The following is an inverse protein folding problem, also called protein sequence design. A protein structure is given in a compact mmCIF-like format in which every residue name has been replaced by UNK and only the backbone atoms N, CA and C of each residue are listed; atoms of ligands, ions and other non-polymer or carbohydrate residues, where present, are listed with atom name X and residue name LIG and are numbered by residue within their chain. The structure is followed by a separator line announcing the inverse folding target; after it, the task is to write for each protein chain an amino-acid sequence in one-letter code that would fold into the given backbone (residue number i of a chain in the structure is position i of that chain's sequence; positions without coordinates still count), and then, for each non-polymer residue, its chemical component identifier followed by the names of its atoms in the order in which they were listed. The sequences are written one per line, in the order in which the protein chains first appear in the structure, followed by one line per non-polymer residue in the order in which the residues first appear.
data_IF_596020547713
#
_entry.id   IF_596020547713
#
_cell.length_a   1.000
_cell.length_b   1.000
_cell.length_c   1.000
_cell.angle_alpha   90.00
_cell.angle_beta   90.00
_cell.angle_gamma   90.00
#
_symmetry.space_group_name_H-M   'P 1'
#
loop_
_entity.id
_entity.type
_entity.pdbx_description
1 polymer ?
#
# COMPACT_ATOMS: atom_id res chain seq x y z
N UNK A 1 29.17 2.16 43.07
CA UNK A 1 28.65 1.40 41.98
C UNK A 1 27.64 0.37 41.30
N UNK A 2 27.04 0.21 42.29
CA UNK A 2 25.68 -0.38 42.44
C UNK A 2 24.75 0.45 41.60
N UNK A 3 24.45 1.75 41.82
CA UNK A 3 23.51 2.53 41.82
C UNK A 3 23.55 3.29 40.20
N UNK A 4 24.61 2.94 39.53
CA UNK A 4 25.11 3.57 38.36
C UNK A 4 24.40 2.48 37.39
N UNK A 5 24.79 1.18 37.52
CA UNK A 5 24.57 -0.26 36.93
C UNK A 5 23.18 -0.19 36.86
N UNK A 6 22.25 0.37 37.89
CA UNK A 6 20.86 0.23 37.75
C UNK A 6 19.99 1.20 36.69
N UNK A 7 20.85 2.52 37.01
CA UNK A 7 20.03 3.36 35.96
C UNK A 7 20.48 2.65 34.20
N UNK A 8 21.29 2.40 34.33
CA UNK A 8 21.79 1.84 33.03
C UNK A 8 20.99 0.58 32.17
N UNK A 9 20.52 -0.32 33.37
CA UNK A 9 19.73 -1.42 33.16
C UNK A 9 18.29 -0.68 33.15
N UNK A 10 17.79 0.49 33.46
CA UNK A 10 16.50 0.67 33.51
C UNK A 10 15.99 1.53 31.73
N UNK A 11 17.39 2.34 31.84
CA UNK A 11 17.38 2.91 30.61
C UNK A 11 17.51 2.28 29.17
N UNK A 12 18.31 0.80 29.01
CA UNK A 12 18.33 -0.32 28.37
C UNK A 12 16.80 -1.06 28.12
N UNK A 13 16.53 -1.21 29.68
CA UNK A 13 14.85 -1.80 29.65
C UNK A 13 13.76 -1.01 28.77
N UNK A 14 14.26 0.50 29.09
CA UNK A 14 13.33 1.39 28.46
C UNK A 14 13.59 1.35 27.03
N UNK A 15 14.19 1.52 26.13
CA UNK A 15 14.73 1.83 24.80
C UNK A 15 13.91 0.18 24.00
N UNK A 16 14.07 -0.82 24.66
CA UNK A 16 13.38 -1.99 24.44
C UNK A 16 12.37 -1.83 24.96
N UNK A 17 11.82 -2.04 25.01
CA UNK A 17 10.16 -1.51 25.56
C UNK A 17 9.78 -0.25 23.81
N UNK A 18 10.65 0.78 23.76
CA UNK A 18 10.25 1.57 23.03
C UNK A 18 10.37 0.99 21.70
N UNK A 19 10.99 0.32 21.43
CA UNK A 19 11.23 -0.55 19.96
C UNK A 19 10.05 -1.87 19.77
N UNK A 20 9.90 -1.97 20.91
CA UNK A 20 8.20 -3.01 20.71
C UNK A 20 6.98 -2.58 20.74
N UNK A 21 6.87 -1.49 20.82
CA UNK A 21 5.66 -0.99 20.37
C UNK A 21 4.90 -1.57 18.70
N UNK A 22 4.39 -2.74 19.12
CA UNK A 22 3.88 -3.39 17.75
C UNK A 22 2.65 -2.43 17.30
N UNK A 23 3.12 -2.20 15.91
CA UNK A 23 1.90 -1.70 15.04
C UNK A 23 0.67 -2.25 15.14
N UNK A 24 -0.19 -1.99 16.20
CA UNK A 24 -1.51 -1.87 16.34
C UNK A 24 -2.31 -2.00 14.93
N UNK A 25 -2.31 -2.81 13.96
CA UNK A 25 -2.86 -2.51 12.67
C UNK A 25 -4.43 -3.04 13.32
N UNK A 26 -5.10 -1.72 13.24
CA UNK A 26 -6.60 -1.69 13.27
C UNK A 26 -7.10 -2.12 12.21
N UNK A 27 -7.28 -3.56 11.81
CA UNK A 27 -8.05 -4.19 10.63
C UNK A 27 -10.01 -3.69 10.70
N UNK A 28 -10.28 -2.67 10.17
CA UNK A 28 -11.46 -2.26 9.57
C UNK A 28 -12.63 -3.48 9.79
N UNK A 29 -13.61 -3.88 10.43
CA UNK A 29 -14.07 -5.12 10.15
C UNK A 29 -14.90 -4.91 8.77
N UNK A 30 -14.83 -6.14 7.64
CA UNK A 30 -14.72 -6.10 6.86
C UNK A 30 -16.05 -6.20 6.38
N UNK A 31 -16.76 -4.60 6.14
CA UNK A 31 -18.43 -4.45 5.42
C UNK A 31 -18.11 -5.48 4.23
N UNK A 32 -18.63 -6.48 4.12
CA UNK A 32 -19.12 -7.48 2.73
C UNK A 32 -19.93 -6.39 1.87
N UNK A 33 -19.22 -6.10 0.61
CA UNK A 33 -19.19 -4.89 -0.44
C UNK A 33 -18.85 -6.00 -1.79
N UNK A 34 -19.65 -5.88 -2.37
CA UNK A 34 -19.59 -6.40 -3.85
C UNK A 34 -18.82 -5.42 -5.07
N UNK A 35 -18.49 -4.56 -4.38
CA UNK A 35 -17.75 -3.34 -5.33
C UNK A 35 -16.54 -3.75 -5.85
N UNK A 36 -16.15 -3.72 -7.08
CA UNK A 36 -14.71 -4.09 -7.66
C UNK A 36 -13.70 -2.82 -6.96
N UNK A 37 -12.49 -3.43 -7.26
CA UNK A 37 -11.06 -2.71 -6.90
C UNK A 37 -11.16 -2.18 -7.44
N UNK A 38 -10.85 -0.70 -7.56
CA UNK A 38 -10.15 0.34 -8.92
C UNK A 38 -8.76 0.75 -8.37
N UNK A 39 -7.35 -0.07 -9.07
CA UNK A 39 -6.21 0.23 -8.86
C UNK A 39 -5.83 1.80 -10.03
N UNK A 40 -5.59 2.54 -9.40
CA UNK A 40 -5.62 3.82 -10.45
C UNK A 40 -3.77 4.33 -9.65
N UNK A 41 -2.99 4.61 -10.88
CA UNK A 41 -1.42 5.09 -10.25
C UNK A 41 -1.60 6.81 -10.20
N UNK A 42 -0.18 6.82 -9.56
CA UNK A 42 -0.25 8.24 -9.00
C UNK A 42 0.93 9.02 -10.26
N UNK A 43 1.46 10.11 -10.16
CA UNK A 43 2.63 10.47 -10.54
C UNK A 43 3.74 10.06 -11.32
N UNK A 44 3.93 9.33 -12.39
CA UNK A 44 4.80 8.96 -13.03
C UNK A 44 4.89 7.51 -13.00
N UNK A 45 3.56 7.05 -12.86
CA UNK A 45 2.71 5.66 -13.14
C UNK A 45 2.87 5.00 -14.37
N UNK A 46 2.61 3.71 -14.73
CA UNK A 46 2.68 3.31 -15.83
C UNK A 46 1.92 2.17 -15.96
N UNK A 47 1.06 1.48 -17.20
CA UNK A 47 0.58 0.44 -17.11
C UNK A 47 0.77 -0.80 -16.82
N UNK A 48 0.06 -1.89 -16.75
CA UNK A 48 0.46 -3.05 -16.48
C UNK A 48 1.20 -3.91 -17.67
N UNK A 49 1.36 -3.61 -19.14
CA UNK A 49 1.98 -4.09 -19.73
C UNK A 49 3.26 -2.70 -20.02
N UNK A 50 3.71 -1.88 -19.44
CA UNK A 50 4.59 -0.92 -19.46
C UNK A 50 6.14 -1.36 -18.47
N UNK A 51 7.00 -0.14 -18.82
CA UNK A 51 8.34 -1.00 -17.62
C UNK A 51 8.63 -2.83 -17.37
N UNK A 52 8.54 -3.09 -18.99
CA UNK A 52 9.28 -4.97 -19.22
C UNK A 52 8.53 -5.57 -18.20
N UNK A 53 7.22 -5.43 -17.69
CA UNK A 53 6.53 -6.03 -17.35
C UNK A 53 6.38 -5.89 -15.53
N UNK A 54 7.52 -4.86 -14.91
CA UNK A 54 7.71 -4.51 -13.68
C UNK A 54 6.05 -4.30 -13.64
N UNK A 55 5.16 -4.05 -12.67
CA UNK A 55 4.11 -3.53 -12.21
C UNK A 55 4.14 -2.73 -11.31
N UNK A 56 3.23 -1.64 -11.59
CA UNK A 56 3.05 -0.50 -10.59
C UNK A 56 2.85 -0.88 -9.02
N UNK A 57 1.64 -1.60 -9.29
CA UNK A 57 0.74 -2.17 -8.54
C UNK A 57 1.29 -4.18 -8.42
N UNK A 58 2.64 -3.82 -7.50
CA UNK A 58 3.43 -5.14 -6.61
C UNK A 58 4.84 -5.15 -7.36
N UNK A 59 5.19 -4.19 -8.52
CA UNK A 59 6.73 -4.32 -8.76
C UNK A 59 6.84 -6.09 -9.46
N UNK A 60 7.38 -6.74 -9.07
CA UNK A 60 7.81 -8.02 -9.54
C UNK A 60 6.90 -9.01 -9.43
N UNK A 61 5.99 -8.80 -8.56
CA UNK A 61 4.60 -9.61 -7.76
C UNK A 61 3.43 -8.28 -8.49
N UNK A 62 2.54 -9.31 -8.66
CA UNK A 62 1.10 -9.04 -8.84
C UNK A 62 -0.23 -9.03 -8.42
N UNK A 63 -0.13 -7.43 -7.49
CA UNK A 63 -0.97 -7.00 -6.44
C UNK A 63 -2.74 -7.71 -7.01
N UNK A 64 -2.98 -6.65 -8.18
CA UNK A 64 -3.87 -7.21 -9.13
C UNK A 64 -4.39 -8.79 -9.07
N UNK A 65 -3.71 -9.72 -9.43
CA UNK A 65 -3.82 -10.88 -9.47
C UNK A 65 -3.50 -11.89 -8.67
N UNK A 66 -3.15 -11.47 -7.56
CA UNK A 66 -3.27 -11.68 -6.33
C UNK A 66 -4.59 -11.84 -5.79
N UNK A 67 -4.94 -10.54 -5.49
CA UNK A 67 -6.37 -10.10 -5.41
C UNK A 67 -8.13 -10.48 -5.64
N UNK A 68 -7.57 -11.04 -7.17
CA UNK A 68 -8.45 -11.57 -8.51
C UNK A 68 -8.36 -13.07 -7.81
N UNK A 69 -7.39 -13.89 -7.31
CA UNK A 69 -7.03 -15.16 -7.04
C UNK A 69 -8.06 -15.27 -5.44
N UNK A 70 -8.22 -14.21 -4.74
CA UNK A 70 -8.94 -13.87 -3.63
C UNK A 70 -10.74 -13.93 -3.72
N UNK A 71 -10.78 -14.02 -5.32
CA UNK A 71 -12.37 -13.70 -5.14
C UNK A 71 -12.65 -11.90 -5.59
N UNK A 72 -11.63 -11.16 -5.32
CA UNK A 72 -12.02 -9.91 -5.50
C UNK A 72 -12.03 -9.44 -6.93
N UNK A 73 -13.44 -8.81 -7.48
CA UNK A 73 -12.89 -8.32 -8.89
C UNK A 73 -11.81 -7.04 -8.87
N UNK A 74 -11.22 -7.35 -9.60
CA UNK A 74 -9.88 -5.80 -9.46
C UNK A 74 -9.52 -5.83 -10.69
N UNK A 75 -9.23 -4.17 -11.02
CA UNK A 75 -8.78 -3.80 -12.34
C UNK A 75 -8.00 -2.93 -12.21
N UNK A 76 -7.26 -2.52 -13.27
CA UNK A 76 -6.14 -1.11 -13.17
C UNK A 76 -6.38 -0.14 -14.19
N UNK A 77 -6.47 1.05 -13.75
CA UNK A 77 -6.89 2.38 -14.80
C UNK A 77 -5.41 2.54 -14.93
N UNK A 78 -5.35 2.98 -16.09
CA UNK A 78 -4.06 3.92 -16.87
C UNK A 78 -4.52 4.81 -16.88
N UNK A 79 -4.06 6.32 -15.81
CA UNK A 79 -4.10 7.69 -16.16
C UNK A 79 -2.71 8.66 -16.61
N UNK A 80 -2.98 9.66 -17.48
CA UNK A 80 -1.52 10.14 -17.81
C UNK A 80 -0.67 10.41 -16.84
N UNK A 81 0.34 9.94 -16.76
CA UNK A 81 1.50 9.74 -15.68
C UNK A 81 1.76 11.33 -15.10
N UNK A 82 1.74 12.45 -15.90
CA UNK A 82 1.98 14.24 -15.44
C UNK A 82 0.75 14.74 -16.18
N UNK A 83 -0.78 14.17 -15.96
CA UNK A 83 -1.75 15.02 -16.36
C UNK A 83 -2.27 15.99 -15.77
N UNK A 84 -2.74 16.43 -15.07
CA UNK A 84 -3.68 17.84 -14.50
C UNK A 84 -4.80 16.39 -13.63
N UNK A 85 -4.70 16.81 -12.38
CA UNK A 85 -5.61 15.96 -11.40
C UNK A 85 -7.00 16.08 -12.17
N UNK A 86 -7.46 16.89 -13.44
CA UNK A 86 -9.00 17.45 -13.67
C UNK A 86 -8.42 16.12 -14.80
N UNK A 87 -7.52 15.78 -16.01
CA UNK A 87 -7.49 14.96 -16.58
C UNK A 87 -7.23 13.62 -16.59
N UNK A 88 -6.65 13.48 -15.56
CA UNK A 88 -6.76 12.29 -15.41
C UNK A 88 -8.15 11.49 -14.48
N UNK A 89 -8.86 12.62 -14.02
CA UNK A 89 -10.16 11.75 -13.38
C UNK A 89 -11.49 11.77 -15.03
N UNK A 90 -11.02 12.99 -15.48
CA UNK A 90 -11.93 12.97 -17.10
C UNK A 90 -11.58 11.14 -17.66
N UNK A 91 -10.09 11.18 -17.64
CA UNK A 91 -9.72 9.46 -18.24
C UNK A 91 -10.52 8.47 -17.74
N UNK A 92 -9.95 8.70 -15.69
CA UNK A 92 -10.33 7.33 -15.18
C UNK A 92 -11.81 7.15 -15.16
N UNK A 93 -12.90 8.30 -15.30
CA UNK A 93 -13.91 8.02 -15.68
C UNK A 93 -14.47 7.36 -16.64
N UNK A 94 -13.81 7.60 -17.82
CA UNK A 94 -13.77 6.68 -19.28
C UNK A 94 -13.41 5.63 -19.61
N UNK A 95 -12.91 4.88 -18.41
CA UNK A 95 -12.05 3.55 -18.70
C UNK A 95 -13.03 2.78 -17.47
N UNK A 96 -14.32 2.76 -17.24
CA UNK A 96 -15.26 2.46 -16.59
C UNK A 96 -16.86 2.46 -17.21
#
# INVERSE_FOLDING_TARGET
MRRRMIIFLATVACFVSITFHGIEQKVAAATQNDYPIILVHGLAGWDRNEALGYKYWGGFYDIQQTLKQKGYPVYTATVGPFASNWDRAARAVRVY
#
